data_IF_492608351486
#
_entry.id   IF_492608351486
#
_cell.length_a   1.000
_cell.length_b   1.000
_cell.length_c   1.000
_cell.angle_alpha   90.00
_cell.angle_beta   90.00
_cell.angle_gamma   90.00
#
_symmetry.space_group_name_H-M   'P 1'
#
loop_
_entity.id
_entity.type
_entity.pdbx_description
1 polymer ?
#
# COMPACT_ATOMS: atom_id res chain seq x y z
N UNK A 1 19.01 -3.84 -21.50
CA UNK A 1 18.75 -3.40 -20.23
C UNK A 1 17.46 -2.19 -20.50
N UNK A 2 16.87 -1.33 -21.47
CA UNK A 2 15.56 -0.51 -21.72
C UNK A 2 14.62 -0.96 -21.90
N UNK A 3 14.90 -2.03 -23.08
CA UNK A 3 13.99 -3.12 -23.33
C UNK A 3 13.21 -3.49 -22.19
N UNK A 4 14.10 -4.82 -21.72
CA UNK A 4 13.30 -5.21 -20.56
C UNK A 4 12.77 -4.54 -18.66
N UNK A 5 12.94 -3.00 -19.02
CA UNK A 5 12.40 -2.10 -18.09
C UNK A 5 10.64 -1.72 -18.88
N UNK A 6 10.98 -1.73 -20.14
CA UNK A 6 9.72 -1.41 -20.62
C UNK A 6 8.61 -2.17 -20.81
N UNK A 7 9.41 -3.70 -20.84
CA UNK A 7 8.28 -4.42 -20.73
C UNK A 7 7.44 -4.83 -19.21
N UNK A 8 8.36 -4.86 -18.15
CA UNK A 8 8.06 -4.46 -16.44
C UNK A 8 7.27 -3.53 -16.62
N UNK A 9 7.15 -2.36 -16.78
CA UNK A 9 6.24 -1.51 -16.90
C UNK A 9 4.74 -1.26 -17.49
N UNK A 10 4.99 -1.74 -18.93
CA UNK A 10 3.55 -2.59 -19.70
C UNK A 10 3.13 -3.06 -18.69
N UNK A 11 3.68 -4.39 -18.43
CA UNK A 11 3.01 -5.34 -17.84
C UNK A 11 2.40 -4.52 -16.46
N UNK A 12 3.21 -3.82 -15.54
CA UNK A 12 2.74 -3.59 -14.19
C UNK A 12 1.30 -1.98 -14.43
N UNK A 13 1.32 -1.42 -15.63
CA UNK A 13 0.03 -0.32 -15.46
C UNK A 13 -0.86 -1.58 -16.14
N UNK A 14 -0.97 -2.14 -17.00
CA UNK A 14 -1.64 -3.32 -17.49
C UNK A 14 -2.38 -4.24 -16.81
N UNK A 15 -1.61 -4.29 -15.44
CA UNK A 15 -2.50 -5.03 -14.11
C UNK A 15 -2.47 -4.22 -12.87
N UNK A 16 -2.44 -2.87 -13.16
CA UNK A 16 -2.25 -2.27 -11.91
C UNK A 16 -4.18 -2.39 -11.16
N UNK A 17 -4.08 -2.53 -9.60
CA UNK A 17 -5.02 -2.31 -9.05
C UNK A 17 -5.69 -1.43 -9.18
N UNK A 18 -7.21 -1.48 -8.59
CA UNK A 18 -8.56 -0.57 -8.21
C UNK A 18 -8.27 -0.72 -6.76
N UNK A 19 -8.08 0.72 -5.92
CA UNK A 19 -7.98 0.77 -4.98
C UNK A 19 -9.53 1.26 -4.53
N UNK A 20 -10.38 0.76 -3.87
CA UNK A 20 -11.83 1.06 -3.28
C UNK A 20 -11.41 1.80 -2.05
N UNK A 21 -11.35 3.15 -1.87
CA UNK A 21 -10.76 4.02 -0.39
C UNK A 21 -12.50 4.67 -0.15
N UNK A 22 -12.65 4.64 1.47
CA UNK A 22 -13.16 5.13 1.77
C UNK A 22 -13.34 6.63 1.72
N UNK A 23 -14.85 7.07 1.90
CA UNK A 23 -15.10 8.49 1.20
C UNK A 23 -14.61 9.59 1.90
N UNK A 24 -14.59 9.56 3.17
CA UNK A 24 -13.64 10.29 4.42
C UNK A 24 -12.02 9.98 4.46
N UNK A 25 -12.13 9.04 3.72
CA UNK A 25 -10.04 8.62 4.06
C UNK A 25 -9.23 9.88 3.85
N UNK A 26 -8.23 10.76 4.34
CA UNK A 26 -7.77 11.76 3.94
C UNK A 26 -6.30 11.65 3.60
N UNK A 27 -5.79 10.38 3.22
CA UNK A 27 -4.83 9.99 2.72
C UNK A 27 -5.23 10.03 1.17
N UNK A 28 -3.85 10.24 0.79
CA UNK A 28 -3.85 9.70 -0.92
C UNK A 28 -2.40 8.56 -1.31
N UNK A 29 -2.75 8.07 -2.30
CA UNK A 29 -1.57 7.09 -2.78
C UNK A 29 -1.05 8.30 -3.86
N UNK A 30 0.15 8.13 -3.11
CA UNK A 30 1.21 9.27 -4.26
C UNK A 30 2.43 8.91 -4.52
N UNK A 31 2.56 7.57 -4.29
CA UNK A 31 3.37 6.26 -4.97
C UNK A 31 3.12 5.17 -5.62
N UNK A 32 3.22 4.16 -6.28
CA UNK A 32 3.83 2.72 -6.42
C UNK A 32 4.70 2.02 -7.13
N UNK A 33 5.33 1.54 -5.99
CA UNK A 33 6.54 0.80 -6.67
C UNK A 33 6.44 -0.59 -7.27
N UNK A 34 6.69 -1.10 -8.19
CA UNK A 34 6.40 -2.08 -8.93
C UNK A 34 7.41 -3.23 -8.92
N UNK A 35 7.39 -4.82 -8.67
CA UNK A 35 8.64 -5.33 -8.92
C UNK A 35 7.80 -7.00 -9.98
N UNK A 36 8.54 -7.20 -10.65
CA UNK A 36 8.01 -7.90 -11.99
C UNK A 36 8.25 -9.44 -11.29
N UNK A 37 7.72 -10.74 -11.08
CA UNK A 37 8.32 -11.91 -10.79
C UNK A 37 8.43 -13.05 -11.91
N UNK A 38 9.15 -13.06 -12.81
CA UNK A 38 9.58 -14.75 -13.59
C UNK A 38 9.04 -15.65 -12.93
N UNK A 39 9.91 -15.68 -11.90
CA UNK A 39 10.41 -16.81 -11.07
C UNK A 39 9.83 -16.60 -9.89
N UNK A 40 9.82 -18.03 -9.35
CA UNK A 40 9.51 -17.66 -7.52
C UNK A 40 10.64 -17.06 -7.06
N UNK A 41 10.87 -16.25 -6.44
CA UNK A 41 11.86 -15.16 -5.64
C UNK A 41 11.26 -14.64 -4.02
N UNK A 42 12.32 -14.14 -3.49
CA UNK A 42 11.55 -13.39 -2.38
C UNK A 42 11.53 -12.11 -2.67
N UNK A 43 10.90 -11.68 -1.34
CA UNK A 43 10.39 -10.08 -1.95
C UNK A 43 10.99 -9.50 -1.54
N UNK A 44 11.87 -8.23 -2.06
CA UNK A 44 12.72 -7.08 -1.35
C UNK A 44 12.05 -5.92 -0.57
N UNK A 45 10.60 -5.85 -1.08
CA UNK A 45 9.57 -4.95 -0.10
C UNK A 45 9.00 -5.26 1.09
N UNK A 46 8.65 -6.62 0.92
CA UNK A 46 8.11 -7.43 1.66
C UNK A 46 8.93 -8.58 2.14
N UNK A 47 9.94 -8.62 3.51
CA UNK A 47 11.12 -9.47 2.87
C UNK A 47 10.26 -11.20 3.98
N UNK A 48 9.37 -10.99 4.67
CA UNK A 48 8.92 -12.18 4.78
C UNK A 48 7.75 -13.36 3.67
N UNK A 49 7.90 -12.28 2.58
CA UNK A 49 7.07 -13.11 1.25
C UNK A 49 7.74 -13.71 0.44
N UNK A 50 8.00 -15.19 0.12
CA UNK A 50 8.27 -15.71 -1.36
C UNK A 50 7.33 -15.47 -1.93
N UNK A 51 7.85 -14.99 -2.97
CA UNK A 51 6.52 -14.38 -4.64
C UNK A 51 6.75 -15.64 -5.27
N UNK A 52 5.28 -16.91 -5.41
CA UNK A 52 5.49 -18.11 -5.68
C UNK A 52 4.88 -18.30 -7.02
N UNK A 53 6.09 -17.88 -7.96
CA UNK A 53 5.45 -18.42 -9.79
C UNK A 53 5.73 -19.44 -9.85
N UNK A 54 4.55 -20.59 -10.23
CA UNK A 54 4.61 -21.87 -10.72
C UNK A 54 4.47 -21.48 -12.24
N UNK A 55 5.34 -21.83 -13.01
CA UNK A 55 5.34 -21.97 -14.44
C UNK A 55 4.37 -22.85 -14.90
N UNK A 56 3.47 -23.83 -14.37
CA UNK A 56 2.29 -24.57 -14.85
C UNK A 56 1.19 -24.14 -14.84
N UNK A 57 0.83 -23.04 -13.64
CA UNK A 57 -0.20 -22.07 -13.56
C UNK A 57 -0.07 -20.45 -13.54
N UNK A 58 1.10 -20.06 -13.56
CA UNK A 58 1.38 -18.69 -13.32
C UNK A 58 2.45 -18.03 -14.41
N UNK A 59 2.33 -17.61 -14.77
CA UNK A 59 3.17 -17.06 -15.93
C UNK A 59 3.84 -15.71 -15.34
N UNK A 60 3.48 -15.36 -14.98
CA UNK A 60 4.21 -14.22 -13.83
C UNK A 60 3.45 -14.00 -12.86
N UNK A 61 4.34 -13.06 -11.50
CA UNK A 61 3.48 -12.08 -10.59
C UNK A 61 3.78 -10.90 -10.51
N UNK A 62 3.19 -10.10 -9.86
CA UNK A 62 3.39 -8.21 -9.72
C UNK A 62 3.60 -8.33 -8.57
N UNK A 63 4.17 -7.43 -7.64
CA UNK A 63 4.41 -6.88 -6.74
C UNK A 63 3.50 -5.39 -7.13
N UNK A 64 3.10 -5.37 -5.86
CA UNK A 64 2.86 -3.44 -6.17
C UNK A 64 2.95 -2.93 -4.29
N UNK A 65 4.14 -2.30 -4.27
CA UNK A 65 4.66 -1.49 -3.03
C UNK A 65 3.70 -0.29 -3.15
N UNK A 66 2.71 0.15 -2.33
CA UNK A 66 1.78 1.44 -1.97
C UNK A 66 2.30 2.53 -1.34
N UNK A 67 2.55 3.07 -1.51
CA UNK A 67 3.00 4.48 -0.85
C UNK A 67 1.91 5.36 -0.26
N UNK A 68 1.59 5.45 0.98
CA UNK A 68 1.23 6.36 1.53
C UNK A 68 1.74 7.23 2.25
N UNK A 69 1.88 8.92 2.33
CA UNK A 69 2.86 9.69 3.50
C UNK A 69 2.49 9.46 5.06
N UNK A 70 0.92 9.31 5.11
CA UNK A 70 0.51 8.24 6.63
C UNK A 70 -0.34 7.82 6.35
N UNK A 71 -0.41 6.69 7.46
CA UNK A 71 -1.04 5.99 8.20
C UNK A 71 -2.11 7.02 9.66
N UNK A 72 -3.27 6.58 9.87
CA UNK A 72 -3.64 7.50 10.49
C UNK A 72 -2.52 7.58 12.07
N UNK A 73 -2.58 6.16 11.79
CA UNK A 73 -1.53 5.96 13.68
C UNK A 73 -0.36 6.80 13.80
N UNK A 74 0.96 6.39 12.40
CA UNK A 74 2.22 6.88 11.63
C UNK A 74 2.59 7.62 10.37
N UNK A 75 3.57 8.44 10.64
CA UNK A 75 4.17 9.22 9.44
C UNK A 75 4.58 7.83 8.57
N UNK A 76 4.20 8.15 7.19
CA UNK A 76 4.41 6.71 6.24
C UNK A 76 3.35 5.64 6.42
N UNK A 77 3.15 5.10 5.38
CA UNK A 77 3.41 3.11 5.47
C UNK A 77 3.19 2.86 3.90
N UNK A 78 3.97 1.39 4.02
CA UNK A 78 3.94 0.85 2.84
C UNK A 78 2.86 -0.32 2.50
N UNK A 79 1.95 -0.44 1.86
CA UNK A 79 0.91 -1.54 1.53
C UNK A 79 1.56 -2.05 0.35
N UNK A 80 1.15 -3.43 0.41
CA UNK A 80 1.67 -4.22 -0.81
C UNK A 80 0.69 -5.39 -0.85
N UNK A 81 0.73 -4.98 -2.85
CA UNK A 81 -0.62 -6.04 -3.21
C UNK A 81 0.05 -7.06 -4.21
N UNK A 82 -0.48 -8.67 -4.53
CA UNK A 82 0.19 -8.87 -5.45
C UNK A 82 -0.90 -9.73 -5.99
N UNK A 83 -0.36 -9.37 -7.83
CA UNK A 83 -1.10 -9.95 -8.79
C UNK A 83 -0.57 -11.20 -9.10
N UNK A 84 -1.23 -12.18 -9.81
CA UNK A 84 -0.77 -13.54 -9.67
C UNK A 84 -1.25 -13.37 -11.31
N UNK A 85 -0.36 -13.59 -12.63
CA UNK A 85 -0.98 -13.96 -13.63
C UNK A 85 -0.92 -14.97 -14.52
N UNK A 86 -2.19 -15.80 -15.39
CA UNK A 86 -1.65 -16.99 -15.97
C UNK A 86 -1.22 -16.93 -17.32
N UNK A 87 -1.10 -17.77 -17.68
CA UNK A 87 -0.11 -17.85 -19.18
C UNK A 87 -1.29 -17.57 -20.25
N UNK A 88 -2.40 -17.25 -19.91
CA UNK A 88 -3.66 -16.92 -21.00
C UNK A 88 -3.95 -15.39 -20.67
N UNK A 89 -3.02 -14.65 -20.01
CA UNK A 89 -3.08 -13.13 -19.44
C UNK A 89 -4.22 -12.75 -18.22
N UNK A 90 -4.73 -13.92 -18.05
CA UNK A 90 -5.87 -13.77 -16.54
C UNK A 90 -5.51 -13.56 -15.46
N UNK A 91 -5.89 -12.70 -14.63
CA UNK A 91 -5.36 -12.77 -13.64
C UNK A 91 -5.80 -13.73 -12.62
N UNK A 92 -5.28 -14.87 -12.30
CA UNK A 92 -5.42 -16.50 -11.49
C UNK A 92 -5.79 -15.99 -9.85
N UNK A 93 -4.54 -15.37 -9.30
CA UNK A 93 -5.03 -14.83 -7.86
C UNK A 93 -4.01 -13.95 -7.75
N UNK A 94 -4.61 -13.90 -5.82
CA UNK A 94 -4.00 -11.99 -5.61
C UNK A 94 -4.28 -12.28 -4.25
N UNK A 95 -2.86 -11.41 -3.57
CA UNK A 95 -2.71 -11.24 -2.58
C UNK A 95 -3.19 -9.76 -1.71
N UNK A 96 -3.22 -9.60 -0.94
CA UNK A 96 -2.97 -8.11 -0.34
C UNK A 96 -2.34 -8.12 1.30
N UNK A 97 -1.37 -7.23 1.22
CA UNK A 97 -1.33 -7.28 2.76
C UNK A 97 -1.74 -6.43 4.09
N UNK A 98 -1.51 -7.32 5.11
CA UNK A 98 -2.66 -6.82 6.23
C UNK A 98 -1.90 -6.92 7.31
N UNK A 99 -1.44 -5.34 7.92
CA UNK A 99 -0.67 -5.64 9.27
C UNK A 99 0.66 -6.38 9.64
N UNK A 100 1.48 -6.77 8.25
CA UNK A 100 2.37 -7.30 8.23
C UNK A 100 2.00 -8.60 8.40
N UNK A 101 1.15 -9.05 7.46
CA UNK A 101 0.52 -10.56 7.19
C UNK A 101 0.37 -9.96 5.95
N UNK A 102 -0.14 -10.64 5.25
CA UNK A 102 -0.94 -11.28 3.48
C UNK A 102 -2.29 -12.16 3.69
N UNK A 103 -3.13 -11.64 3.36
CA UNK A 103 -4.36 -12.42 2.61
C UNK A 103 -4.35 -12.46 1.27
N UNK A 104 -5.25 -13.55 0.91
CA UNK A 104 -6.17 -14.39 -0.51
C UNK A 104 -6.80 -12.78 -0.70
N UNK A 105 -6.72 -12.14 -2.05
CA UNK A 105 -7.90 -11.27 -2.18
C UNK A 105 -9.19 -12.57 -3.36
N UNK A 106 -10.36 -12.61 -2.36
CA UNK A 106 -11.11 -13.56 -3.33
C UNK A 106 -12.32 -12.63 -2.62
N UNK A 107 -13.35 -12.72 -3.75
CA UNK A 107 -14.97 -12.01 -3.41
C UNK A 107 -15.61 -13.34 -2.24
N UNK A 108 -16.20 -12.76 -1.14
CA UNK A 108 -16.71 -12.85 -0.60
C UNK A 108 -17.77 -14.00 -1.00
N UNK A 109 -19.09 -13.24 -2.01
CA UNK A 109 -20.28 -14.01 -2.80
C UNK A 109 -19.73 -14.70 -3.92
N UNK A 110 -18.55 -14.55 -4.60
CA UNK A 110 -18.42 -15.66 -5.94
C UNK A 110 -17.43 -16.32 -5.31
N UNK A 111 -16.31 -16.23 -4.44
CA UNK A 111 -15.42 -16.84 -4.25
C UNK A 111 -13.87 -17.49 -5.00
N UNK A 112 -14.39 -15.94 -6.03
CA UNK A 112 -13.56 -15.71 -7.11
C UNK A 112 -12.47 -14.61 -6.82
N UNK A 113 -11.44 -14.16 -7.63
CA UNK A 113 -10.55 -12.86 -7.80
C UNK A 113 -11.40 -11.98 -8.34
N UNK A 114 -11.78 -10.47 -7.43
CA UNK A 114 -12.40 -9.47 -8.27
C UNK A 114 -11.23 -8.63 -8.93
N UNK A 115 -11.87 -9.13 -10.27
CA UNK A 115 -11.32 -8.10 -11.51
C UNK A 115 -12.28 -7.56 -12.50
N UNK A 116 -11.78 -6.20 -12.47
CA UNK A 116 -12.66 -5.12 -13.53
C UNK A 116 -11.67 -4.99 -14.78
N UNK A 117 -12.49 -5.08 -15.78
CA UNK A 117 -11.97 -4.56 -17.11
C UNK A 117 -11.07 -5.92 -17.65
N UNK A 118 -11.27 -6.87 -16.94
CA UNK A 118 -10.40 -8.28 -17.19
C UNK A 118 -8.96 -8.20 -16.79
N UNK A 119 -8.50 -7.40 -15.91
CA UNK A 119 -6.95 -7.16 -15.25
C UNK A 119 -6.81 -6.52 -14.18
N UNK A 120 -7.63 -5.25 -13.62
CA UNK A 120 -7.59 -4.90 -12.84
C UNK A 120 -7.93 -5.52 -11.70
N UNK A 121 -7.43 -5.72 -10.75
CA UNK A 121 -7.78 -6.43 -9.31
C UNK A 121 -8.59 -4.96 -8.31
N UNK A 122 -9.33 -5.97 -8.03
CA UNK A 122 -10.30 -4.47 -7.25
C UNK A 122 -10.12 -5.14 -5.55
N UNK A 123 -9.64 -4.10 -5.38
CA UNK A 123 -9.31 -3.82 -3.38
C UNK A 123 -9.78 -3.28 -2.79
N UNK A 124 -10.02 -3.82 -1.64
CA UNK A 124 -10.43 -2.45 -0.50
C UNK A 124 -9.29 -2.17 0.39
N UNK A 125 -9.04 -0.79 0.59
CA UNK A 125 -8.22 -0.35 2.14
C UNK A 125 -8.88 -0.02 3.18
N UNK A 126 -8.74 -0.61 4.34
CA UNK A 126 -9.22 -0.13 5.80
C UNK A 126 -8.79 1.46 5.36
N UNK A 127 -10.11 2.01 6.28
CA UNK A 127 -10.35 2.91 6.43
C UNK A 127 -8.88 3.84 7.19
N UNK A 128 -8.04 4.69 7.50
CA UNK A 128 -7.17 5.21 7.66
C UNK A 128 -5.54 4.07 7.98
N UNK A 129 -6.01 3.15 8.31
CA UNK A 129 -4.73 1.97 8.35
C UNK A 129 -3.95 1.21 7.43
N UNK A 130 -5.16 1.08 6.07
CA UNK A 130 -4.98 1.20 4.63
C UNK A 130 -4.51 -0.36 4.69
N UNK A 131 -4.54 -1.37 5.35
CA UNK A 131 -4.39 -2.99 5.13
C UNK A 131 -5.50 -3.81 3.96
N UNK A 132 -4.93 -3.89 3.02
CA UNK A 132 -5.69 -4.75 1.88
C UNK A 132 -6.32 -5.97 1.81
N UNK A 133 -7.72 -5.42 1.66
CA UNK A 133 -9.05 -6.35 1.92
C UNK A 133 -9.78 -6.80 0.34
N UNK A 134 -10.26 -7.67 0.59
CA UNK A 134 -10.72 -8.20 -0.39
C UNK A 134 -12.79 -7.58 -0.44
N UNK A 135 -12.76 -7.16 0.70
CA UNK A 135 -14.29 -6.52 0.96
C UNK A 135 -14.13 -5.73 1.47
N UNK A 136 -15.17 -4.64 1.83
CA UNK A 136 -15.83 -3.72 2.97
C UNK A 136 -15.99 -4.50 4.07
N UNK A 137 -16.92 -4.95 3.58
CA UNK A 137 -17.45 -6.21 5.08
C UNK A 137 -16.27 -6.70 5.90
N UNK A 138 -15.12 -6.84 5.38
CA UNK A 138 -14.41 -7.06 6.56
C UNK A 138 -13.67 -5.68 7.75
N UNK A 139 -13.62 -4.71 7.21
CA UNK A 139 -12.93 -3.92 7.93
C UNK A 139 -13.76 -4.35 9.22
N UNK A 140 -14.96 -4.20 9.53
CA UNK A 140 -15.42 -4.16 11.11
C UNK A 140 -15.18 -5.28 11.51
N UNK A 141 -14.45 -6.43 11.35
CA UNK A 141 -13.75 -7.22 11.83
C UNK A 141 -12.67 -7.01 12.23
N UNK A 142 -12.07 -6.21 11.84
CA UNK A 142 -10.78 -5.75 12.57
C UNK A 142 -10.72 -5.01 13.82
N UNK A 143 -10.12 -5.41 14.85
CA UNK A 143 -10.20 -4.79 16.36
C UNK A 143 -9.28 -3.31 16.17
N UNK A 144 -10.64 -2.68 16.54
CA UNK A 144 -10.27 -0.87 16.83
C UNK A 144 -10.07 -0.10 15.55
N UNK A 145 -10.74 -0.67 14.77
CA UNK A 145 -10.52 0.27 13.15
C UNK A 145 -11.30 1.27 13.16
N UNK A 146 -11.97 1.61 14.27
CA UNK A 146 -12.86 3.37 13.66
C UNK A 146 -12.11 3.74 14.97
N UNK A 147 -11.54 3.20 16.25
CA UNK A 147 -10.79 4.21 16.81
C UNK A 147 -9.82 4.48 16.92
N UNK A 148 -8.77 3.42 15.68
CA UNK A 148 -7.24 4.01 14.84
C UNK A 148 -7.78 5.01 14.14
N UNK A 149 -8.81 5.65 13.74
CA UNK A 149 -9.27 6.93 12.44
C UNK A 149 -9.33 7.66 13.20
N UNK A 150 -9.83 7.83 14.93
CA UNK A 150 -10.15 9.07 15.90
C UNK A 150 -9.19 8.75 17.19
N UNK A 151 -9.58 8.09 17.81
CA UNK A 151 -8.93 8.21 19.51
C UNK A 151 -7.40 7.52 19.74
N UNK A 152 -7.19 6.95 18.61
CA UNK A 152 -5.70 6.42 19.16
C UNK A 152 -5.45 6.91 17.70
N UNK A 153 -5.53 7.86 17.05
CA UNK A 153 -4.65 9.01 15.68
C UNK A 153 -3.61 9.42 15.80
N UNK A 154 -2.31 9.10 15.20
CA UNK A 154 -0.91 9.65 15.54
C UNK A 154 -0.41 8.96 16.48
N UNK A 155 -0.89 7.58 17.46
CA UNK A 155 -0.15 7.43 18.35
C UNK A 155 1.83 6.66 17.97
N UNK A 156 1.54 6.77 17.37
CA UNK A 156 2.84 5.59 16.91
C UNK A 156 4.06 6.77 16.74
N UNK A 157 3.52 7.96 15.95
CA UNK A 157 4.35 9.04 15.67
C UNK A 157 5.18 8.98 14.23
N UNK A 158 6.40 8.54 15.03
CA UNK A 158 7.24 8.11 12.90
C UNK A 158 7.75 7.04 13.29
N UNK A 159 7.69 6.00 12.05
CA UNK A 159 7.76 4.75 11.96
C UNK A 159 9.57 4.51 11.35
N UNK A 160 10.41 4.66 12.26
CA UNK A 160 11.88 4.51 11.89
C UNK A 160 11.95 3.13 11.29
N UNK A 161 12.39 2.35 10.09
CA UNK A 161 12.92 0.84 9.80
C UNK A 161 14.28 0.82 9.93
N UNK A 162 14.64 -0.21 10.27
CA UNK A 162 16.32 -0.44 10.67
C UNK A 162 17.33 0.08 9.64
N UNK A 163 16.55 -0.25 8.44
CA UNK A 163 17.22 0.06 6.79
C UNK A 163 17.30 1.71 6.62
N UNK A 164 16.63 2.90 7.60
CA UNK A 164 16.45 3.77 7.22
C UNK A 164 16.82 4.80 8.16
N UNK A 165 17.47 3.67 9.33
CA UNK A 165 17.73 4.61 10.69
C UNK A 165 18.56 5.76 10.36
N UNK A 166 19.64 5.31 9.55
CA UNK A 166 20.73 7.06 9.09
C UNK A 166 20.63 8.17 8.59
N UNK A 167 19.14 7.54 7.62
CA UNK A 167 18.39 8.65 6.85
C UNK A 167 17.27 9.10 7.15
N UNK A 168 16.19 8.82 8.03
CA UNK A 168 15.34 9.20 8.86
C UNK A 168 15.59 9.92 10.24
N UNK A 169 15.88 11.42 10.14
CA UNK A 169 16.46 11.73 11.70
C UNK A 169 15.18 12.77 12.30
N UNK A 170 14.79 11.71 13.35
CA UNK A 170 13.36 12.09 14.28
C UNK A 170 13.53 12.26 15.51
N UNK A 171 13.91 12.85 16.75
CA UNK A 171 13.90 13.10 18.17
C UNK A 171 12.34 13.03 18.92
N UNK A 172 12.50 12.66 20.20
CA UNK A 172 11.57 12.98 21.20
C UNK A 172 10.34 14.01 20.68
N UNK A 173 10.98 14.96 20.46
CA UNK A 173 10.56 15.86 20.04
C UNK A 173 9.05 16.14 18.45
N UNK A 174 9.76 15.70 17.58
CA UNK A 174 9.65 15.36 16.40
C UNK A 174 8.34 14.20 16.50
N UNK A 175 8.68 13.37 17.21
CA UNK A 175 7.53 12.08 17.49
C UNK A 175 6.39 12.69 18.19
N UNK A 176 6.64 13.52 19.36
CA UNK A 176 5.47 14.47 19.64
C UNK A 176 4.71 15.34 18.68
N UNK A 177 5.66 16.28 17.73
CA UNK A 177 4.94 16.89 16.80
C UNK A 177 3.84 15.73 16.02
N UNK A 178 4.51 14.99 15.28
CA UNK A 178 3.94 13.91 14.40
C UNK A 178 2.43 13.33 15.38
N UNK A 179 2.91 12.68 16.32
CA UNK A 179 1.50 12.24 16.93
C UNK A 179 0.57 13.25 16.94
N UNK A 180 0.77 14.49 17.58
CA UNK A 180 -0.11 15.32 17.70
C UNK A 180 -0.69 16.04 16.18
N UNK A 181 -0.23 16.53 15.37
CA UNK A 181 -0.54 16.44 14.05
C UNK A 181 -1.33 15.75 13.58
N UNK A 182 -0.91 14.27 13.23
CA UNK A 182 -1.87 13.56 12.58
C UNK A 182 -3.02 13.61 13.85
N UNK A 183 -2.96 13.30 14.63
CA UNK A 183 -4.91 13.43 15.83
C UNK A 183 -5.30 15.17 15.41
N UNK A 184 -4.63 15.85 15.13
CA UNK A 184 -5.74 17.12 14.31
C UNK A 184 -6.07 17.35 13.57
N UNK A 185 -4.93 17.26 12.76
CA UNK A 185 -5.29 17.21 11.39
C UNK A 185 -6.24 16.04 10.03
N UNK A 186 -5.65 14.65 11.01
CA UNK A 186 -6.77 13.72 10.38
C UNK A 186 -7.17 12.75 10.53
N UNK A 187 -7.66 12.90 11.91
CA UNK A 187 -8.95 12.26 13.03
C UNK A 187 -9.92 12.71 11.86
N UNK A 188 -10.92 11.44 11.66
CA UNK A 188 -11.98 11.08 11.06
C UNK A 188 -12.90 10.18 11.36
N UNK A 189 -13.96 10.14 11.14
CA UNK A 189 -15.06 9.07 11.19
C UNK A 189 -14.92 8.42 10.14
N UNK A 190 -14.60 6.98 9.83
CA UNK A 190 -14.63 6.94 8.44
C UNK A 190 -16.53 6.21 8.18
N UNK A 191 -16.86 6.64 6.38
CA UNK A 191 -17.52 6.50 6.20
C UNK A 191 -18.54 5.59 6.16
N UNK A 192 -17.46 4.44 5.91
CA UNK A 192 -17.72 2.54 5.19
C UNK A 192 -18.73 2.75 3.47
N UNK A 193 -18.18 4.23 3.45
CA UNK A 193 -18.63 3.99 1.95
C UNK A 193 -17.29 4.16 0.93
N UNK A 194 -17.29 3.39 -0.26
CA UNK A 194 -16.23 3.31 -0.62
C UNK A 194 -16.16 3.87 -2.35
N UNK A 195 -15.51 4.76 -2.92
CA UNK A 195 -15.49 5.10 -4.40
C UNK A 195 -13.94 4.45 -5.06
N UNK A 196 -14.01 4.19 -6.25
CA UNK A 196 -12.76 3.52 -6.92
C UNK A 196 -11.49 4.55 -6.58
N UNK A 197 -10.45 4.43 -6.52
CA UNK A 197 -9.63 4.68 -7.03
C UNK A 197 -8.21 4.55 -8.11
N UNK A 198 -8.41 5.01 -9.24
CA UNK A 198 -7.72 4.31 -10.46
C UNK A 198 -6.33 5.30 -10.27
N UNK A 199 -5.05 4.52 -10.02
CA UNK A 199 -3.85 5.42 -10.03
C UNK A 199 -3.73 5.39 -11.36
N UNK A 200 -3.18 7.30 -11.50
CA UNK A 200 -2.38 7.58 -12.54
C UNK A 200 -1.17 6.87 -12.88
N UNK A 201 -0.99 6.93 -14.03
CA UNK A 201 0.91 5.70 -15.06
C UNK A 201 1.53 6.74 -14.27
N UNK A 202 1.52 7.89 -13.50
CA UNK A 202 2.38 8.45 -13.64
C UNK A 202 3.27 8.23 -12.62
N UNK A 203 2.27 7.88 -11.52
CA UNK A 203 2.92 7.39 -10.09
C UNK A 203 3.17 6.30 -9.93
N UNK A 204 3.76 5.52 -11.14
CA UNK A 204 4.36 4.25 -11.17
C UNK A 204 5.85 4.27 -11.30
N UNK A 205 6.46 3.25 -10.38
CA UNK A 205 8.24 3.14 -10.75
C UNK A 205 8.31 1.99 -9.74
N UNK A 206 9.62 1.66 -10.80
CA UNK A 206 9.96 0.76 -10.14
C UNK A 206 10.75 0.61 -8.45
N UNK A 207 10.12 -0.32 -7.74
CA UNK A 207 10.20 -0.70 -6.59
C UNK A 207 11.89 -0.08 -6.14
N UNK A 208 13.24 -0.21 -6.31
CA UNK A 208 14.33 0.23 -6.11
C UNK A 208 14.23 2.09 -6.42
N UNK A 209 13.32 2.51 -7.53
CA UNK A 209 13.11 4.11 -7.05
C UNK A 209 12.48 4.31 -6.26
N UNK A 210 11.23 3.79 -6.02
CA UNK A 210 10.29 3.91 -4.22
C UNK A 210 11.62 3.83 -3.10
N UNK A 211 12.28 2.55 -3.20
CA UNK A 211 12.57 2.92 -2.00
C UNK A 211 13.76 3.56 -1.67
N UNK A 212 14.61 3.86 -2.72
CA UNK A 212 15.56 4.86 -2.50
C UNK A 212 14.81 6.41 -1.90
N UNK A 213 13.66 6.54 -2.78
CA UNK A 213 13.04 7.80 -2.54
C UNK A 213 12.17 8.29 -0.67
N UNK A 214 12.38 6.93 -0.56
CA UNK A 214 11.41 6.96 0.84
C UNK A 214 12.16 7.77 1.66
N UNK A 215 13.50 8.07 2.41
CA UNK A 215 13.94 9.11 2.82
C UNK A 215 13.64 10.26 3.49
N UNK A 216 13.82 10.70 1.59
CA UNK A 216 13.43 12.07 1.57
C UNK A 216 11.78 12.16 1.76
N UNK A 217 10.96 11.86 1.13
CA UNK A 217 9.88 11.69 1.39
C UNK A 217 9.46 12.40 2.75
N UNK A 218 9.93 10.99 3.84
CA UNK A 218 9.41 10.99 4.91
C UNK A 218 10.19 12.20 6.05
N UNK A 219 11.40 12.74 5.53
CA UNK A 219 12.38 14.14 5.67
C UNK A 219 11.50 15.11 5.54
N UNK A 220 10.73 15.24 4.07
CA UNK A 220 10.09 16.67 3.56
C UNK A 220 8.70 16.55 4.58
N UNK A 221 8.04 15.65 4.61
CA UNK A 221 6.77 15.26 5.87
C UNK A 221 7.36 15.74 7.17
N UNK A 222 8.20 15.20 8.02
CA UNK A 222 8.97 15.96 9.07
C UNK A 222 9.26 17.40 9.11
N UNK A 223 9.88 17.77 8.07
CA UNK A 223 9.82 19.66 7.42
C UNK A 223 8.68 20.06 7.96
N UNK A 224 7.67 19.56 7.04
CA UNK A 224 6.33 20.28 6.69
C UNK A 224 5.88 20.42 8.36
N UNK A 225 5.85 19.49 8.92
CA UNK A 225 5.22 18.76 10.68
C UNK A 225 6.25 20.37 11.34
N UNK A 226 7.01 20.38 11.49
CA UNK A 226 8.06 20.77 12.28
C UNK A 226 7.56 22.38 11.88
N UNK A 227 7.25 22.89 10.48
CA UNK A 227 6.88 24.35 10.43
C UNK A 227 5.55 24.47 10.81
N UNK A 228 4.52 23.39 10.84
CA UNK A 228 3.36 23.94 11.70
C UNK A 228 3.46 24.10 13.11
N UNK A 229 4.67 24.02 13.65
CA UNK A 229 4.46 24.21 15.27
C UNK A 229 5.58 25.38 15.44
N UNK A 230 6.13 25.89 14.38
CA UNK A 230 7.09 27.09 14.56
C UNK A 230 5.84 28.60 14.12
#
# INVERSE_FOLDING_TARGET
>A
MTVLKNKERELALKYKPVFMMDLHEPFAISAIGYTLFEQTQKSDSFPKRFVAVDEKSVAFAIEYAVWFDYDIEHLYELEHVWVYVASDGSVHHAEGSFHGKYLNIVSLDTKEVPVSNQTHLVVYLQPGKHAVLPDARMVPLIPGWKESCNTTAGQAGVLIQEMFRNQIVADDQDQNKVRNYIKKKYSFEPAMEYKPFCPDDTIFMPWEQLKESIPQRVNMQLELIRRYYN
#
